data_IF_015207707899
#
_entry.id   IF_015207707899
#
_cell.length_a   1.000
_cell.length_b   1.000
_cell.length_c   1.000
_cell.angle_alpha   90.00
_cell.angle_beta   90.00
_cell.angle_gamma   90.00
#
_symmetry.space_group_name_H-M   'P 1'
#
loop_
_entity.id
_entity.type
_entity.pdbx_description
1 polymer ?
#
# COMPACT_ATOMS: atom_id res chain seq x y z
N UNK A 1 12.18 -12.76 34.43
CA UNK A 1 11.43 -12.05 33.38
C UNK A 1 11.33 -11.17 32.30
N UNK A 2 10.73 -11.53 31.13
CA UNK A 2 11.69 -10.57 30.00
C UNK A 2 9.92 -10.19 30.49
N UNK A 3 10.09 -8.49 29.86
CA UNK A 3 9.16 -7.99 29.90
C UNK A 3 7.71 -7.34 28.95
N UNK A 4 7.36 -8.57 29.09
CA UNK A 4 6.62 -8.30 27.95
C UNK A 4 5.87 -7.06 27.45
N UNK A 5 5.73 -5.85 27.92
CA UNK A 5 5.55 -4.67 27.59
C UNK A 5 6.83 -4.22 26.23
N UNK A 6 8.05 -4.55 26.88
CA UNK A 6 9.10 -4.34 26.05
C UNK A 6 8.91 -4.95 24.72
N UNK A 7 8.70 -6.86 24.72
CA UNK A 7 8.79 -7.60 23.28
C UNK A 7 7.06 -6.58 22.43
N UNK A 8 6.26 -6.78 23.03
CA UNK A 8 5.28 -5.77 21.92
C UNK A 8 5.65 -4.57 21.23
N UNK A 9 6.57 -3.55 22.18
CA UNK A 9 7.06 -2.37 21.57
C UNK A 9 8.11 -2.95 20.34
N UNK A 10 8.68 -3.86 20.58
CA UNK A 10 9.85 -4.13 19.56
C UNK A 10 8.79 -4.41 18.42
N UNK A 11 8.21 -5.47 18.56
CA UNK A 11 7.05 -5.88 17.60
C UNK A 11 6.03 -4.49 16.59
N UNK A 12 6.01 -3.50 17.22
CA UNK A 12 5.51 -2.47 16.79
C UNK A 12 6.04 -1.41 15.82
N UNK A 13 7.39 -1.48 16.37
CA UNK A 13 8.61 -0.30 15.71
C UNK A 13 8.39 -0.61 14.26
N UNK A 14 8.35 -1.54 13.69
CA UNK A 14 8.19 -1.78 11.84
C UNK A 14 7.41 -1.44 11.14
N UNK A 15 6.13 -1.17 11.80
CA UNK A 15 5.21 -0.40 11.13
C UNK A 15 5.24 0.95 10.59
N UNK A 16 5.69 1.72 11.83
CA UNK A 16 6.32 3.18 11.46
C UNK A 16 6.81 3.71 10.69
N UNK A 17 8.06 2.39 10.76
CA UNK A 17 9.06 2.50 9.71
C UNK A 17 8.18 2.46 8.22
N UNK A 18 7.69 1.60 7.98
CA UNK A 18 7.22 1.17 6.65
C UNK A 18 5.89 1.35 6.43
N UNK A 19 4.56 1.78 6.98
CA UNK A 19 4.38 3.48 6.73
C UNK A 19 5.14 4.60 6.08
N UNK A 20 6.37 4.85 6.20
CA UNK A 20 6.85 5.95 5.88
C UNK A 20 7.54 5.39 4.23
N UNK A 21 8.33 4.46 4.08
CA UNK A 21 8.38 3.70 3.16
C UNK A 21 7.46 3.89 2.30
N UNK A 22 6.20 3.28 2.52
CA UNK A 22 4.77 2.69 1.71
C UNK A 22 4.27 4.55 1.13
N UNK A 23 4.10 5.30 2.34
CA UNK A 23 4.05 6.69 1.71
C UNK A 23 4.78 7.38 0.85
N UNK A 24 6.07 7.30 0.91
CA UNK A 24 7.20 7.16 -0.35
C UNK A 24 6.82 6.59 -1.49
N UNK A 25 6.53 5.30 -1.67
CA UNK A 25 6.60 4.49 -2.84
C UNK A 25 5.14 5.12 -3.56
N UNK A 26 3.62 5.65 -2.30
CA UNK A 26 2.64 6.19 -3.06
C UNK A 26 3.17 7.40 -3.98
N UNK A 27 4.48 7.86 -3.33
CA UNK A 27 4.42 9.85 -4.14
C UNK A 27 5.13 9.26 -5.55
N UNK A 28 5.80 7.96 -5.42
CA UNK A 28 6.32 7.45 -6.77
C UNK A 28 5.38 6.82 -7.62
N UNK A 29 4.62 6.49 -6.98
CA UNK A 29 3.50 5.44 -8.02
C UNK A 29 2.01 6.74 -8.47
N UNK A 30 2.13 7.80 -7.92
CA UNK A 30 1.18 9.12 -8.25
C UNK A 30 1.59 9.43 -9.51
N UNK A 31 3.45 9.78 -9.51
CA UNK A 31 3.98 10.30 -11.07
C UNK A 31 3.85 9.32 -12.09
N UNK A 32 4.20 7.87 -11.62
CA UNK A 32 3.76 6.55 -12.90
C UNK A 32 2.41 6.55 -13.09
N UNK A 33 1.28 6.95 -12.59
CA UNK A 33 0.14 7.02 -13.19
C UNK A 33 -0.44 7.73 -13.48
N UNK A 34 -0.04 8.99 -13.44
CA UNK A 34 0.39 10.48 -14.21
C UNK A 34 0.36 9.94 -15.82
N UNK A 35 1.71 9.75 -15.56
CA UNK A 35 2.58 9.33 -16.84
C UNK A 35 1.69 8.01 -17.80
N UNK A 36 1.70 7.27 -16.86
CA UNK A 36 0.60 6.13 -17.74
C UNK A 36 -0.95 6.92 -18.25
N UNK A 37 -1.59 7.94 -17.42
CA UNK A 37 -2.57 8.63 -18.21
C UNK A 37 -2.03 9.24 -19.14
N UNK A 38 -0.76 9.95 -19.20
CA UNK A 38 -0.50 10.85 -20.29
C UNK A 38 0.10 10.23 -21.58
N UNK A 39 0.58 9.15 -21.19
CA UNK A 39 0.75 8.22 -22.67
C UNK A 39 0.24 7.41 -23.50
N UNK A 40 -0.75 6.90 -22.38
CA UNK A 40 -1.83 5.55 -23.03
C UNK A 40 -0.70 4.27 -22.97
N UNK A 41 0.54 4.46 -22.16
CA UNK A 41 1.33 3.33 -21.87
C UNK A 41 1.67 2.67 -20.49
N UNK A 42 1.44 1.49 -19.89
CA UNK A 42 1.69 0.98 -18.68
C UNK A 42 2.55 0.24 -18.88
N UNK A 43 3.61 0.62 -17.95
CA UNK A 43 4.95 -0.36 -17.37
C UNK A 43 4.44 -1.02 -16.66
N UNK A 44 4.73 -2.60 -16.96
CA UNK A 44 3.89 -3.51 -16.62
C UNK A 44 4.87 -4.07 -15.35
N UNK A 45 6.68 -3.54 -15.41
CA UNK A 45 6.93 -4.11 -14.15
C UNK A 45 6.61 -3.30 -12.86
N UNK A 46 6.14 -2.05 -13.18
CA UNK A 46 5.61 -1.12 -12.23
C UNK A 46 4.28 -1.62 -11.42
N UNK A 47 3.29 -2.38 -12.63
CA UNK A 47 1.99 -2.87 -11.79
C UNK A 47 2.38 -4.03 -10.98
N UNK A 48 3.54 -4.98 -11.57
CA UNK A 48 3.89 -6.33 -10.79
C UNK A 48 4.37 -5.59 -9.28
N UNK A 49 5.36 -4.59 -9.19
CA UNK A 49 5.84 -3.76 -7.96
C UNK A 49 4.77 -3.03 -6.83
N UNK A 50 4.19 -2.99 -7.85
CA UNK A 50 2.12 -2.38 -6.93
C UNK A 50 1.89 -3.50 -6.64
N UNK A 51 1.45 -4.47 -6.88
CA UNK A 51 0.74 -5.76 -6.67
C UNK A 51 1.39 -6.02 -5.54
N UNK A 52 2.83 -6.87 -5.69
CA UNK A 52 3.65 -6.77 -4.47
C UNK A 52 3.35 -6.08 -3.09
N UNK A 53 3.43 -4.66 -3.33
CA UNK A 53 3.62 -3.70 -2.52
C UNK A 53 2.38 -4.15 -1.59
N UNK A 54 1.37 -4.27 -2.11
CA UNK A 54 -0.43 -3.89 -2.14
C UNK A 54 -0.38 -4.95 -1.02
N UNK A 55 0.07 -6.27 -1.15
CA UNK A 55 0.24 -7.66 -1.09
C UNK A 55 1.05 -7.57 0.60
N UNK A 56 2.10 -7.03 0.46
CA UNK A 56 2.90 -7.09 1.79
C UNK A 56 2.09 -5.93 2.84
N UNK A 57 1.44 -4.94 2.43
CA UNK A 57 0.75 -3.67 3.06
C UNK A 57 -0.46 -4.56 3.71
N UNK A 58 -1.42 -5.49 3.36
CA UNK A 58 -2.56 -6.41 3.52
C UNK A 58 -2.13 -7.13 4.43
N UNK A 59 -0.80 -7.88 4.36
CA UNK A 59 -0.17 -8.84 5.24
C UNK A 59 0.29 -8.30 6.84
N UNK A 60 0.98 -6.88 6.54
CA UNK A 60 1.01 -5.98 7.91
C UNK A 60 -0.20 -5.54 8.43
N UNK A 61 -1.03 -5.35 7.80
CA UNK A 61 -2.52 -5.01 8.49
C UNK A 61 -2.81 -6.12 9.39
N UNK A 62 -3.32 -7.58 8.93
CA UNK A 62 -3.19 -8.38 9.54
C UNK A 62 -2.35 -8.60 10.37
N UNK A 63 -1.15 -8.49 10.67
CA UNK A 63 -0.19 -8.90 11.74
C UNK A 63 -0.46 -7.53 13.17
N UNK A 64 -0.52 -6.46 12.30
CA UNK A 64 -1.23 -5.68 13.34
C UNK A 64 -2.04 -5.41 14.02
N UNK A 65 -2.89 -6.01 13.32
CA UNK A 65 -4.49 -6.26 13.82
C UNK A 65 -4.54 -7.41 15.21
N UNK A 66 -3.36 -7.95 15.00
CA UNK A 66 -3.14 -9.53 15.95
C UNK A 66 -2.76 -8.85 17.25
N UNK A 67 -1.89 -8.24 16.79
CA UNK A 67 -0.79 -7.51 17.62
C UNK A 67 -1.55 -6.32 18.80
N UNK A 68 -2.58 -5.49 18.20
CA UNK A 68 -3.64 -4.84 18.47
C UNK A 68 -4.30 -5.47 19.95
N UNK A 69 -5.04 -6.22 18.90
CA UNK A 69 -5.49 -7.57 19.54
C UNK A 69 -4.72 -7.99 21.28
N UNK A 70 -3.80 -8.38 21.29
CA UNK A 70 -3.03 -8.93 22.06
C UNK A 70 -2.48 -7.36 23.28
N UNK A 71 -2.18 -6.50 22.55
CA UNK A 71 -2.05 -5.42 23.72
C UNK A 71 -3.71 -4.80 24.58
N UNK A 72 -4.97 -4.99 23.68
CA UNK A 72 -6.14 -4.54 24.13
C UNK A 72 -6.27 -5.30 25.41
N UNK A 73 -5.71 -6.63 25.40
CA UNK A 73 -6.01 -7.79 26.77
C UNK A 73 -5.21 -7.16 27.70
N UNK A 74 -4.01 -6.70 27.62
CA UNK A 74 -3.22 -5.85 28.51
C UNK A 74 -3.59 -4.77 29.08
N UNK A 75 -4.11 -3.51 27.77
CA UNK A 75 -4.18 -2.16 28.26
C UNK A 75 -5.17 -1.98 27.05
N UNK A 76 -6.49 -1.90 27.42
CA UNK A 76 -7.13 -1.45 25.87
C UNK A 76 -6.96 0.36 25.58
N UNK A 77 -6.11 1.07 26.46
CA UNK A 77 -6.17 2.34 26.09
C UNK A 77 -4.99 2.37 25.61
N UNK A 78 -4.03 1.81 25.62
CA UNK A 78 -2.95 1.55 24.48
C UNK A 78 -3.56 1.10 23.29
N UNK A 79 -4.24 0.29 22.73
CA UNK A 79 -4.72 -0.49 21.80
C UNK A 79 -5.40 0.76 21.53
N UNK A 80 -6.14 1.86 21.88
CA UNK A 80 -6.91 2.91 21.61
C UNK A 80 -6.16 3.30 20.73
N UNK A 81 -4.94 4.12 21.41
CA UNK A 81 -3.60 5.17 21.11
C UNK A 81 -3.15 4.80 19.61
N UNK A 82 -3.06 2.94 19.47
CA UNK A 82 -3.01 2.60 18.26
C UNK A 82 -3.49 2.31 17.07
N UNK A 83 -4.73 2.81 17.13
CA UNK A 83 -5.83 2.00 16.15
C UNK A 83 -5.64 3.08 15.20
N UNK A 84 -5.05 4.49 15.34
CA UNK A 84 -4.39 5.10 14.18
C UNK A 84 -3.51 4.90 13.06
N UNK A 85 -2.66 3.87 13.69
CA UNK A 85 -0.97 3.54 13.10
C UNK A 85 -2.24 2.24 12.07
N UNK A 86 -3.37 1.48 12.79
CA UNK A 86 -3.80 0.68 12.12
C UNK A 86 -4.73 1.45 11.21
N UNK A 87 -5.27 2.27 11.09
CA UNK A 87 -6.01 3.55 10.17
C UNK A 87 -4.89 4.09 8.87
N UNK A 88 -3.84 4.12 9.02
CA UNK A 88 -2.80 4.49 8.25
C UNK A 88 -2.43 3.88 7.44
N UNK A 89 -1.99 2.46 7.60
CA UNK A 89 -1.54 1.03 6.63
C UNK A 89 -3.01 0.81 5.87
N UNK A 90 -4.46 1.03 6.46
CA UNK A 90 -5.44 1.05 5.73
C UNK A 90 -5.18 2.22 4.76
N UNK A 91 -5.66 3.37 5.14
CA UNK A 91 -5.45 4.51 3.93
C UNK A 91 -4.24 4.61 2.92
N UNK A 92 -3.03 3.67 3.05
CA UNK A 92 -1.74 3.77 2.78
C UNK A 92 -2.09 2.47 1.45
N UNK A 93 -2.50 1.52 1.79
CA UNK A 93 -3.34 0.09 1.01
C UNK A 93 -4.30 0.90 0.09
N UNK A 94 -5.33 1.73 0.78
CA UNK A 94 -6.45 2.21 0.23
C UNK A 94 -5.34 3.30 -1.63
N UNK A 95 -4.86 4.18 -1.28
CA UNK A 95 -4.32 5.02 -2.03
C UNK A 95 -3.76 4.12 -3.28
N UNK A 96 -2.39 3.08 -2.86
CA UNK A 96 -2.08 2.63 -3.87
C UNK A 96 -2.89 1.23 -4.87
N UNK A 97 -4.22 1.33 -4.19
CA UNK A 97 -5.17 0.39 -4.93
C UNK A 97 -6.01 1.50 -5.94
N UNK A 98 -6.08 2.48 -5.20
CA UNK A 98 -6.40 3.49 -6.36
C UNK A 98 -5.47 3.82 -7.74
N UNK A 99 -4.26 4.51 -7.57
CA UNK A 99 -3.42 4.76 -8.06
C UNK A 99 -3.46 3.19 -9.32
N UNK A 100 -3.13 2.06 -8.87
CA UNK A 100 -3.18 0.79 -9.67
C UNK A 100 -4.20 0.92 -10.69
N UNK A 101 -5.38 1.17 -10.09
CA UNK A 101 -6.49 0.88 -11.04
C UNK A 101 -6.56 1.99 -11.54
N UNK A 102 -5.79 3.40 -11.94
CA UNK A 102 -6.01 4.22 -12.48
C UNK A 102 -5.51 3.48 -13.32
N UNK A 103 -3.57 3.27 -13.48
CA UNK A 103 -2.85 2.88 -14.49
C UNK A 103 -3.13 1.87 -15.03
N UNK A 104 -4.11 0.60 -14.44
CA UNK A 104 -5.00 -0.18 -15.65
C UNK A 104 -5.77 0.33 -16.60
N UNK A 105 -6.50 0.98 -16.13
CA UNK A 105 -7.42 1.94 -16.66
C UNK A 105 -6.90 2.95 -18.31
N UNK A 106 -5.91 3.50 -18.21
CA UNK A 106 -4.38 4.20 -18.91
C UNK A 106 -4.14 3.09 -20.28
N UNK A 107 -4.27 1.86 -19.71
CA UNK A 107 -3.68 0.75 -20.88
C UNK A 107 -4.74 -0.01 -21.15
N UNK A 108 -6.01 0.19 -20.89
CA UNK A 108 -7.06 -0.14 -21.89
C UNK A 108 -7.62 0.98 -22.58
N UNK A 109 -7.35 2.20 -22.92
CA UNK A 109 -7.62 3.06 -23.80
C UNK A 109 -7.73 2.35 -24.98
N UNK A 110 -8.68 3.04 -25.77
CA UNK A 110 -9.09 2.44 -27.05
C UNK A 110 -7.79 2.37 -28.42
N UNK A 111 -7.66 1.50 -28.35
CA UNK A 111 -6.86 0.66 -29.37
C UNK A 111 -7.22 1.21 -30.40
N UNK A 112 -6.74 2.38 -31.27
CA UNK A 112 -6.32 2.88 -32.50
C UNK A 112 -5.92 1.38 -32.82
N UNK A 113 -6.51 1.40 -34.11
CA UNK A 113 -6.57 0.22 -35.31
C UNK A 113 -5.93 1.32 -35.98
N UNK A 114 -4.53 1.04 -36.06
CA UNK A 114 -3.58 1.72 -37.70
C UNK A 114 -4.16 0.84 -38.71
N UNK A 115 -5.10 1.39 -39.20
CA UNK A 115 -5.55 1.29 -40.75
C UNK A 115 -4.37 1.34 -41.33
N UNK A 116 -4.18 0.14 -42.17
CA UNK A 116 -2.97 -0.06 -42.64
C UNK A 116 -3.13 1.18 -43.91
N UNK A 117 -2.33 1.94 -44.12
CA UNK A 117 -2.44 2.89 -45.39
C UNK A 117 -2.87 1.73 -46.93
N UNK A 118 -4.12 1.94 -47.30
CA UNK A 118 -4.10 1.21 -48.32
C UNK A 118 -3.36 1.65 -49.62
N UNK A 119 -2.39 0.68 -50.28
CA UNK A 119 -1.68 1.15 -51.98
C UNK A 119 -2.61 1.25 -52.50
#
# INVERSE_FOLDING_TARGET
MVDHTAELIEKLRPYGENIAEWRAYVEKLRLQADEAVASREVDVDALVETEQTAEAIYDAISRFDKLLAQIAEVSPQASGELAEVGEALRLVLLEITELSIQMYAAGEGPRTERVPDAI
#
